data_IF_254289664195
#
_entry.id   IF_254289664195
#
_cell.length_a   1.000
_cell.length_b   1.000
_cell.length_c   1.000
_cell.angle_alpha   90.00
_cell.angle_beta   90.00
_cell.angle_gamma   90.00
#
_symmetry.space_group_name_H-M   'P 1'
#
loop_
_entity.id
_entity.type
_entity.pdbx_description
1 polymer ?
#
# COMPACT_ATOMS: atom_id res chain seq x y z
N UNK A 1 3.57 15.70 11.73
CA UNK A 1 2.20 14.98 11.20
C UNK A 1 1.15 15.91 10.73
N UNK A 2 0.62 17.07 10.94
CA UNK A 2 0.03 18.31 10.34
C UNK A 2 0.57 18.28 8.37
N UNK A 3 1.78 18.74 8.64
CA UNK A 3 2.06 18.64 6.62
C UNK A 3 2.00 17.36 6.24
N UNK A 4 1.81 16.16 6.90
CA UNK A 4 1.68 14.91 6.15
C UNK A 4 0.13 14.70 5.31
N UNK A 5 -0.66 15.83 6.47
CA UNK A 5 -2.14 15.53 6.21
C UNK A 5 -2.43 15.71 5.01
N UNK A 6 -1.72 16.79 4.37
CA UNK A 6 -1.91 17.98 3.27
C UNK A 6 -2.26 17.10 2.02
N UNK A 7 -1.54 15.97 2.19
CA UNK A 7 -1.62 14.63 0.99
C UNK A 7 -3.03 13.85 1.05
N UNK A 8 -4.05 14.41 2.11
CA UNK A 8 -5.05 13.53 2.47
C UNK A 8 -6.05 14.48 1.83
N UNK A 9 -6.06 16.20 1.17
CA UNK A 9 -6.50 16.92 0.87
C UNK A 9 -7.29 16.63 0.12
N UNK A 10 -6.56 15.63 -1.45
CA UNK A 10 -6.85 15.02 -2.78
C UNK A 10 -8.22 14.33 -2.27
N UNK A 11 -8.52 13.61 -1.34
CA UNK A 11 -9.59 12.56 -1.01
C UNK A 11 -10.99 13.69 -0.18
N UNK A 12 -10.58 14.85 0.01
CA UNK A 12 -11.77 15.52 0.35
C UNK A 12 -13.06 16.09 -0.68
N UNK A 13 -14.09 15.65 -0.66
CA UNK A 13 -15.04 16.18 -1.56
C UNK A 13 -15.52 14.47 -2.07
N UNK A 14 -14.64 13.57 -1.92
CA UNK A 14 -14.87 12.53 -2.37
C UNK A 14 -15.81 11.27 -1.64
N UNK A 15 -16.79 10.34 -2.52
CA UNK A 15 -17.07 9.14 -1.89
C UNK A 15 -16.17 8.66 -1.48
N UNK A 16 -15.23 8.11 -1.61
CA UNK A 16 -13.95 7.05 -1.39
C UNK A 16 -13.87 7.05 0.00
N UNK A 17 -13.26 7.86 0.64
CA UNK A 17 -13.63 7.57 2.24
C UNK A 17 -14.67 7.29 2.95
N UNK A 18 -15.53 7.60 2.73
CA UNK A 18 -16.65 7.02 3.20
C UNK A 18 -16.68 5.25 3.06
N UNK A 19 -17.19 5.31 1.50
CA UNK A 19 -16.76 3.86 1.11
C UNK A 19 -16.12 2.71 1.70
N UNK A 20 -14.38 3.30 1.77
CA UNK A 20 -13.52 2.36 2.53
C UNK A 20 -13.64 2.50 4.26
N UNK A 21 -14.20 3.52 4.92
CA UNK A 21 -14.71 2.85 6.07
C UNK A 21 -16.05 1.97 6.18
N UNK A 22 -16.96 1.94 5.53
CA UNK A 22 -17.26 0.94 5.44
C UNK A 22 -17.44 -0.19 5.00
N UNK A 23 -16.54 -0.27 3.86
CA UNK A 23 -15.97 -2.10 2.98
C UNK A 23 -14.96 -2.31 4.23
N UNK A 24 -14.29 -1.61 4.82
CA UNK A 24 -13.41 -1.61 5.70
C UNK A 24 -13.49 -2.47 7.07
N UNK A 25 -14.79 -1.89 7.51
CA UNK A 25 -15.64 -2.33 8.84
C UNK A 25 -16.02 -3.66 8.76
N UNK A 26 -16.76 -4.20 7.09
CA UNK A 26 -17.45 -5.08 6.70
C UNK A 26 -16.66 -6.19 6.53
N UNK A 27 -15.28 -6.17 6.12
CA UNK A 27 -14.25 -6.91 5.95
C UNK A 27 -13.86 -7.35 7.12
N UNK A 28 -13.36 -6.53 8.19
CA UNK A 28 -13.02 -6.40 9.52
C UNK A 28 -13.93 -7.29 10.60
N UNK A 29 -14.88 -7.14 10.17
CA UNK A 29 -16.26 -7.96 11.10
C UNK A 29 -16.14 -9.38 10.59
N UNK A 30 -16.51 -9.60 9.45
CA UNK A 30 -16.23 -11.14 8.41
C UNK A 30 -14.84 -12.10 8.96
N UNK A 31 -13.89 -10.91 8.80
CA UNK A 31 -12.73 -11.52 9.31
C UNK A 31 -12.65 -12.25 10.56
N UNK A 32 -13.26 -11.68 11.98
CA UNK A 32 -12.93 -11.36 13.01
C UNK A 32 -14.11 -12.65 13.57
N UNK A 33 -15.07 -12.43 12.54
CA UNK A 33 -16.07 -13.89 13.18
C UNK A 33 -16.05 -15.12 12.64
N UNK A 34 -15.40 -15.15 11.47
CA UNK A 34 -15.17 -16.32 10.74
C UNK A 34 -13.88 -16.67 12.05
N UNK A 35 -12.78 -16.44 12.16
CA UNK A 35 -11.66 -16.71 12.89
C UNK A 35 -12.46 -16.78 14.55
N UNK A 36 -12.80 -16.36 14.87
CA UNK A 36 -13.75 -16.79 16.41
C UNK A 36 -14.60 -17.88 16.07
N UNK A 37 -15.37 -17.79 15.08
CA UNK A 37 -15.85 -19.42 14.87
C UNK A 37 -15.28 -20.12 14.60
N UNK A 38 -14.27 -20.29 13.87
CA UNK A 38 -13.11 -21.33 13.32
C UNK A 38 -12.65 -21.79 15.45
N UNK A 39 -12.28 -20.52 15.63
CA UNK A 39 -11.50 -21.06 17.02
C UNK A 39 -12.53 -21.59 17.87
N UNK A 40 -13.71 -21.34 18.27
CA UNK A 40 -14.79 -22.34 19.04
C UNK A 40 -15.15 -23.23 18.29
N UNK A 41 -15.10 -23.58 17.02
CA UNK A 41 -15.03 -24.69 16.61
C UNK A 41 -14.32 -26.20 16.95
N UNK A 42 -12.81 -25.78 17.41
CA UNK A 42 -11.69 -26.12 17.76
C UNK A 42 -11.31 -26.46 19.32
N UNK A 43 -12.95 -25.52 20.06
CA UNK A 43 -12.63 -25.77 21.21
C UNK A 43 -12.75 -27.37 21.86
N UNK A 44 -11.82 -27.96 22.72
CA UNK A 44 -11.75 -29.00 23.43
C UNK A 44 -12.17 -28.66 25.18
N UNK A 45 -12.20 -27.87 25.17
CA UNK A 45 -12.64 -27.17 27.19
C UNK A 45 -13.40 -28.20 27.41
N UNK A 46 -14.47 -28.10 27.00
CA UNK A 46 -15.92 -28.42 27.35
C UNK A 46 -16.23 -30.08 27.21
N UNK A 47 -15.63 -30.72 26.24
CA UNK A 47 -15.25 -32.08 26.42
C UNK A 47 -15.66 -33.14 27.45
N UNK A 48 -16.40 -33.86 27.36
CA UNK A 48 -16.98 -35.01 28.21
C UNK A 48 -15.58 -35.86 28.42
N UNK A 49 -15.08 -36.10 29.79
CA UNK A 49 -13.73 -36.49 30.57
C UNK A 49 -14.69 -38.39 30.85
N UNK A 50 -13.79 -38.93 30.07
CA UNK A 50 -13.61 -40.08 30.01
C UNK A 50 -12.54 -41.15 30.50
N UNK A 51 -12.35 -42.64 31.17
CA UNK A 51 -11.34 -42.85 31.11
C UNK A 51 -10.68 -43.63 29.84
N UNK A 52 -9.29 -43.85 29.71
CA UNK A 52 -8.86 -44.12 28.68
C UNK A 52 -7.44 -44.68 29.05
N UNK A 53 -7.10 -45.44 27.88
CA UNK A 53 -5.34 -46.18 27.92
C UNK A 53 -4.64 -45.81 26.65
N UNK A 54 -3.33 -45.37 27.54
CA UNK A 54 -2.25 -45.32 26.24
C UNK A 54 -1.98 -46.62 25.72
N UNK A 55 -2.26 -47.29 24.04
CA UNK A 55 -1.44 -48.08 23.64
C UNK A 55 -0.59 -47.90 23.36
N UNK A 56 0.24 -47.22 22.89
CA UNK A 56 1.65 -46.58 21.84
C UNK A 56 1.65 -45.20 22.31
N UNK A 57 2.86 -45.40 22.19
CA UNK A 57 3.27 -43.42 22.13
C UNK A 57 4.75 -43.58 21.14
N UNK A 58 5.09 -42.29 20.30
CA UNK A 58 6.28 -41.98 19.47
C UNK A 58 6.37 -41.15 18.64
N UNK A 59 7.64 -40.23 18.10
CA UNK A 59 8.38 -39.25 17.82
C UNK A 59 8.20 -39.29 16.18
N UNK A 60 8.17 -38.76 15.25
CA UNK A 60 7.77 -38.28 14.44
C UNK A 60 8.54 -37.11 13.77
N UNK A 61 9.25 -36.98 12.97
CA UNK A 61 10.16 -36.00 12.19
C UNK A 61 9.53 -35.30 11.08
N UNK A 62 8.81 -34.18 10.73
CA UNK A 62 7.47 -33.88 9.79
C UNK A 62 7.63 -32.40 9.93
N UNK A 63 6.56 -31.62 9.06
CA UNK A 63 7.42 -30.74 8.50
C UNK A 63 5.53 -30.00 9.26
N UNK A 64 4.77 -30.35 9.31
CA UNK A 64 3.23 -30.20 9.92
C UNK A 64 3.17 -29.21 11.35
N UNK A 65 2.92 -28.22 11.30
CA UNK A 65 2.24 -27.07 11.87
C UNK A 65 3.51 -26.30 12.89
N UNK A 66 4.69 -26.51 12.45
CA UNK A 66 5.96 -25.73 12.82
C UNK A 66 6.58 -24.77 11.53
N UNK A 67 6.10 -24.93 10.77
CA UNK A 67 6.60 -24.06 9.25
C UNK A 67 7.95 -24.96 8.61
N UNK A 68 8.79 -25.78 9.50
CA UNK A 68 10.26 -26.24 9.54
C UNK A 68 10.03 -27.57 10.13
N UNK A 69 10.91 -28.19 9.90
CA UNK A 69 11.10 -29.70 9.80
C UNK A 69 11.30 -30.25 11.55
N UNK A 70 10.77 -30.59 12.27
CA UNK A 70 9.94 -30.58 13.76
C UNK A 70 9.64 -31.59 14.38
N UNK A 71 10.39 -32.42 15.66
CA UNK A 71 9.76 -33.51 16.40
C UNK A 71 8.68 -33.42 16.72
N UNK A 72 7.73 -34.15 16.68
CA UNK A 72 6.32 -34.33 17.01
C UNK A 72 5.82 -35.65 17.93
N UNK A 73 5.29 -35.37 18.92
CA UNK A 73 4.85 -36.48 19.58
C UNK A 73 3.59 -37.36 19.06
N UNK A 74 3.82 -38.32 18.74
CA UNK A 74 2.49 -39.59 18.71
C UNK A 74 1.46 -39.76 20.12
N UNK A 75 0.71 -40.67 20.40
CA UNK A 75 0.21 -40.86 21.65
C UNK A 75 -1.14 -41.60 20.65
N UNK A 76 -1.50 -43.54 21.08
CA UNK A 76 -2.35 -43.77 20.49
C UNK A 76 -2.87 -44.53 21.63
N UNK A 77 -4.43 -43.67 21.94
CA UNK A 77 -5.28 -44.36 22.83
C UNK A 77 -6.37 -44.97 22.55
N UNK A 78 -6.87 -45.30 24.01
CA UNK A 78 -8.27 -46.11 23.69
C UNK A 78 -9.36 -45.72 24.90
N UNK A 79 -10.45 -45.50 24.42
CA UNK A 79 -11.63 -45.07 25.36
C UNK A 79 -12.66 -45.85 25.27
N UNK A 80 -13.58 -45.81 26.08
CA UNK A 80 -15.12 -46.31 26.39
C UNK A 80 -15.59 -45.92 26.49
N UNK A 81 -16.73 -45.65 25.50
CA UNK A 81 -18.04 -44.45 26.12
C UNK A 81 -19.59 -45.74 25.26
N UNK A 82 -20.62 -45.52 26.42
CA UNK A 82 -21.75 -46.68 25.93
C UNK A 82 -21.48 -47.86 25.65
N UNK A 83 -20.02 -48.72 26.05
CA UNK A 83 -19.90 -50.08 25.80
C UNK A 83 -19.34 -50.22 25.03
N UNK A 84 -18.82 -49.32 24.09
CA UNK A 84 -18.13 -48.98 22.69
C UNK A 84 -16.78 -48.80 22.74
N UNK A 85 -15.85 -49.47 22.26
CA UNK A 85 -14.25 -49.04 22.52
C UNK A 85 -13.82 -48.01 20.86
N UNK A 86 -13.56 -47.16 21.38
CA UNK A 86 -12.80 -46.43 20.54
C UNK A 86 -11.40 -45.84 20.38
N UNK A 87 -10.54 -45.87 18.98
CA UNK A 87 -9.37 -45.73 19.19
C UNK A 87 -8.94 -43.96 18.94
N UNK A 88 -7.92 -44.08 18.62
CA UNK A 88 -7.45 -42.29 17.68
C UNK A 88 -5.67 -41.98 18.47
N UNK A 89 -5.54 -41.40 17.42
CA UNK A 89 -3.93 -40.97 17.99
C UNK A 89 -3.87 -39.14 17.74
N UNK A 90 -5.50 -38.57 17.55
CA UNK A 90 -5.04 -37.32 18.05
C UNK A 90 -5.68 -36.85 19.28
N UNK A 91 -4.03 -36.87 19.78
CA UNK A 91 -4.48 -36.38 21.19
C UNK A 91 -4.78 -35.18 21.69
N UNK A 92 -4.26 -34.07 20.87
CA UNK A 92 -4.70 -32.83 21.04
C UNK A 92 -5.11 -31.97 19.58
N UNK A 93 -5.51 -31.01 19.35
CA UNK A 93 -6.32 -30.13 18.47
C UNK A 93 -5.18 -29.19 18.02
N UNK A 94 -3.93 -29.15 18.92
CA UNK A 94 -2.88 -28.34 18.80
C UNK A 94 -1.78 -29.46 19.36
N UNK A 95 -1.04 -29.80 18.17
CA UNK A 95 -0.06 -29.88 18.07
C UNK A 95 1.18 -29.08 18.80
N UNK A 96 1.73 -30.43 19.89
CA UNK A 96 3.60 -30.05 20.83
C UNK A 96 4.59 -30.13 19.86
N UNK A 97 5.48 -28.92 19.67
CA UNK A 97 6.13 -29.32 18.74
C UNK A 97 7.70 -29.33 19.40
N UNK A 98 8.83 -29.66 18.99
CA UNK A 98 10.24 -29.55 19.46
C UNK A 98 10.92 -29.62 18.40
N UNK A 99 12.19 -28.64 18.65
CA UNK A 99 13.47 -28.83 17.88
C UNK A 99 14.13 -29.77 17.79
N UNK A 100 14.09 -30.45 18.93
CA UNK A 100 14.96 -31.22 19.86
C UNK A 100 14.20 -32.79 19.64
N UNK A 101 14.65 -33.45 19.60
CA UNK A 101 13.99 -35.17 19.58
C UNK A 101 14.29 -35.95 21.00
N UNK A 102 15.14 -35.31 21.50
CA UNK A 102 15.15 -35.99 23.01
C UNK A 102 13.89 -34.81 24.40
N UNK A 103 13.91 -33.68 23.48
CA UNK A 103 12.86 -32.77 24.26
C UNK A 103 11.30 -33.90 23.97
N UNK A 104 10.97 -33.96 22.58
CA UNK A 104 10.09 -34.55 22.27
C UNK A 104 9.61 -35.76 23.67
N UNK A 105 10.76 -36.89 23.33
CA UNK A 105 10.83 -37.91 24.03
C UNK A 105 10.28 -37.79 25.51
N UNK A 106 11.21 -36.79 25.99
CA UNK A 106 11.13 -35.96 27.71
C UNK A 106 9.61 -35.92 27.89
N UNK A 107 8.71 -34.73 27.26
CA UNK A 107 7.72 -34.76 26.98
C UNK A 107 6.56 -35.91 27.01
N UNK A 108 6.95 -36.70 26.54
CA UNK A 108 6.41 -38.58 26.54
C UNK A 108 6.18 -38.89 27.29
N UNK A 109 7.43 -38.19 28.33
CA UNK A 109 7.42 -39.37 29.90
C UNK A 109 6.16 -39.27 30.75
N UNK A 110 5.44 -38.25 30.49
CA UNK A 110 4.05 -37.94 31.16
C UNK A 110 2.88 -38.66 30.64
N UNK A 111 3.02 -39.44 29.67
CA UNK A 111 2.22 -40.65 28.63
C UNK A 111 2.89 -42.01 28.31
N UNK A 112 2.87 -42.80 29.35
CA UNK A 112 3.42 -43.67 29.48
C UNK A 112 3.07 -45.11 28.84
N UNK A 113 3.05 -45.84 28.00
CA UNK A 113 2.86 -47.20 27.24
C UNK A 113 1.75 -47.67 28.43
N UNK A 114 0.66 -48.52 28.50
CA UNK A 114 -0.33 -49.20 28.88
C UNK A 114 -1.05 -48.23 30.15
N UNK A 115 -0.74 -46.83 30.52
CA UNK A 115 -1.44 -46.14 31.54
C UNK A 115 -2.33 -45.64 31.37
N UNK A 116 -3.66 -45.49 32.58
CA UNK A 116 -4.67 -45.08 32.91
C UNK A 116 -4.41 -43.64 32.40
N UNK A 117 -5.43 -42.78 31.49
CA UNK A 117 -5.65 -41.44 31.95
C UNK A 117 -6.97 -41.10 31.50
N UNK A 118 -6.87 -39.47 31.28
CA UNK A 118 -8.43 -39.08 31.26
C UNK A 118 -8.28 -38.32 29.45
N UNK A 119 -9.29 -39.19 28.83
CA UNK A 119 -9.73 -38.85 27.30
C UNK A 119 -11.03 -37.36 27.44
N UNK A 120 -10.94 -36.59 26.98
CA UNK A 120 -12.28 -35.76 26.62
C UNK A 120 -12.81 -36.16 25.20
N UNK A 121 -13.96 -36.39 24.87
CA UNK A 121 -14.99 -37.14 23.93
C UNK A 121 -15.70 -36.23 23.28
N UNK A 122 -15.62 -36.00 22.37
CA UNK A 122 -16.25 -34.66 22.02
C UNK A 122 -17.87 -35.32 21.66
N UNK A 123 -18.79 -34.43 22.62
CA UNK A 123 -19.96 -35.31 22.69
C UNK A 123 -21.28 -34.92 21.83
N UNK A 124 -20.83 -34.55 19.91
CA UNK A 124 -21.35 -34.46 19.36
C UNK A 124 -21.10 -35.70 18.13
N UNK A 125 -19.64 -36.24 18.54
CA UNK A 125 -18.94 -37.50 17.79
C UNK A 125 -17.99 -38.27 18.30
N UNK A 126 -18.82 -39.27 18.97
CA UNK A 126 -17.96 -40.09 20.37
C UNK A 126 -16.66 -40.90 19.59
N UNK A 127 -16.55 -40.31 18.38
CA UNK A 127 -15.26 -41.41 17.79
C UNK A 127 -14.18 -40.32 17.99
N UNK A 128 -14.47 -38.85 18.24
CA UNK A 128 -13.59 -38.02 18.16
C UNK A 128 -12.88 -37.39 19.78
N UNK A 129 -12.03 -37.90 20.31
CA UNK A 129 -11.15 -37.42 21.47
C UNK A 129 -9.79 -37.16 21.50
N UNK A 130 -9.70 -36.11 22.89
CA UNK A 130 -8.17 -35.74 22.69
C UNK A 130 -7.69 -35.76 24.15
N UNK A 131 -6.34 -36.04 24.32
CA UNK A 131 -5.61 -36.05 25.82
C UNK A 131 -5.59 -34.54 26.01
N UNK A 132 -5.34 -33.52 25.31
CA UNK A 132 -5.08 -32.16 25.88
C UNK A 132 -6.29 -31.42 25.00
N UNK A 133 -7.04 -30.78 26.30
CA UNK A 133 -8.19 -29.71 26.17
C UNK A 133 -7.10 -28.22 25.88
N UNK A 134 -7.92 -27.97 24.65
CA UNK A 134 -7.68 -26.20 24.56
C UNK A 134 -9.02 -25.36 24.34
N UNK A 135 -8.89 -23.86 25.30
CA UNK A 135 -10.32 -22.93 24.82
C UNK A 135 -9.75 -22.70 23.81
N UNK A 136 -10.67 -21.84 23.18
CA UNK A 136 -10.81 -21.12 21.82
C UNK A 136 -9.99 -20.21 21.91
N UNK A 137 -9.62 -19.58 23.28
CA UNK A 137 -8.22 -18.16 22.92
C UNK A 137 -7.36 -19.07 22.68
N UNK A 138 -7.09 -20.09 23.65
CA UNK A 138 -5.22 -21.06 23.41
C UNK A 138 -5.41 -21.61 21.91
N UNK A 139 -6.43 -21.86 21.45
CA UNK A 139 -6.15 -22.43 20.19
C UNK A 139 -6.04 -21.47 19.22
N UNK A 140 -6.78 -19.60 19.23
CA UNK A 140 -6.14 -19.05 18.53
C UNK A 140 -4.12 -18.62 18.88
N UNK A 141 -4.14 -18.27 20.25
CA UNK A 141 -2.37 -17.79 20.38
C UNK A 141 -2.30 -16.54 20.26
N UNK A 142 -1.23 -15.90 20.61
CA UNK A 142 -0.83 -14.61 20.50
C UNK A 142 -0.63 -14.39 18.87
N UNK A 143 -0.20 -15.23 18.25
CA UNK A 143 0.50 -14.57 16.49
C UNK A 143 -0.98 -14.48 16.40
N UNK A 144 -2.68 -14.64 16.34
CA UNK A 144 -3.44 -14.38 15.87
C UNK A 144 -4.54 -13.21 16.64
N UNK A 145 -3.90 -12.79 17.55
CA UNK A 145 -4.50 -11.46 18.37
C UNK A 145 -3.42 -10.95 17.61
N UNK A 146 -2.11 -10.26 16.96
CA UNK A 146 -1.03 -10.01 16.55
C UNK A 146 -1.87 -9.53 15.18
N UNK A 147 -1.59 -10.52 14.49
CA UNK A 147 -2.56 -10.59 12.69
C UNK A 147 -3.83 -9.71 12.93
N UNK A 148 -4.46 -9.91 13.88
CA UNK A 148 -6.07 -9.00 13.47
C UNK A 148 -5.60 -7.61 14.36
N UNK A 149 -4.69 -7.40 15.18
CA UNK A 149 -4.30 -6.11 15.62
C UNK A 149 -3.79 -5.34 14.00
N UNK A 150 -2.44 -6.00 13.93
CA UNK A 150 -2.45 -5.63 12.08
C UNK A 150 -3.67 -5.99 10.89
N UNK A 151 -4.35 -6.42 10.74
CA UNK A 151 -5.84 -6.55 10.07
C UNK A 151 -6.81 -5.18 10.66
N UNK A 152 -6.84 -5.03 11.68
CA UNK A 152 -7.75 -4.40 12.82
C UNK A 152 -7.03 -2.26 12.00
N UNK A 153 -5.41 -2.34 12.17
CA UNK A 153 -5.12 -0.99 11.49
C UNK A 153 -4.97 -0.71 10.15
N UNK A 154 -4.75 -1.78 9.10
CA UNK A 154 -5.26 -1.68 7.84
C UNK A 154 -6.58 -1.20 7.14
N UNK A 155 -7.89 -2.47 8.14
CA UNK A 155 -9.28 -2.37 7.94
C UNK A 155 -9.51 -0.96 8.55
N UNK A 156 -9.29 -0.63 9.78
CA UNK A 156 -10.50 0.59 10.65
C UNK A 156 -9.33 1.42 10.63
N UNK A 157 -8.01 1.73 11.18
CA UNK A 157 -7.45 2.92 11.14
C UNK A 157 -7.37 3.88 9.96
N UNK A 158 -6.61 2.91 8.62
CA UNK A 158 -6.16 3.88 7.76
C UNK A 158 -7.59 4.78 7.14
N UNK A 159 -8.74 4.01 6.75
CA UNK A 159 -9.89 4.22 6.18
C UNK A 159 -10.39 5.77 7.41
N UNK A 160 -10.20 4.96 8.62
CA UNK A 160 -10.67 6.59 9.47
C UNK A 160 -9.71 7.68 9.77
N UNK A 161 -9.15 7.30 9.75
CA UNK A 161 -7.88 8.38 9.49
C UNK A 161 -8.11 9.43 8.24
N UNK A 162 -7.97 8.53 7.21
CA UNK A 162 -8.37 9.31 5.66
C UNK A 162 -10.10 10.23 5.65
N UNK A 163 -10.88 9.51 6.01
CA UNK A 163 -12.26 10.16 6.69
C UNK A 163 -12.03 11.45 7.33
N UNK A 164 -11.33 11.03 8.62
CA UNK A 164 -11.53 12.06 9.29
C UNK A 164 -10.17 13.74 9.00
N UNK A 165 -9.41 13.32 8.20
CA UNK A 165 -8.40 13.87 7.06
C UNK A 165 -9.55 14.60 6.20
N UNK A 166 -9.99 13.73 5.83
CA UNK A 166 -10.47 14.79 4.17
C UNK A 166 -11.69 15.08 4.99
N UNK A 167 -12.77 15.21 5.61
CA UNK A 167 -13.45 16.05 6.87
C UNK A 167 -12.79 16.87 7.31
N UNK A 168 -11.66 17.06 7.50
CA UNK A 168 -11.03 18.43 8.57
C UNK A 168 -10.89 19.54 7.41
N UNK A 169 -10.84 19.12 5.98
CA UNK A 169 -10.56 19.94 4.50
C UNK A 169 -11.95 20.21 4.66
N UNK A 170 -12.92 19.23 4.38
CA UNK A 170 -13.97 19.92 4.05
C UNK A 170 -15.03 20.72 4.57
N UNK A 171 -14.59 20.66 5.89
CA UNK A 171 -14.99 22.03 7.10
C UNK A 171 -14.73 23.02 7.02
N UNK A 172 -13.58 23.34 5.68
CA UNK A 172 -13.13 24.77 5.94
C UNK A 172 -14.20 25.64 4.54
N UNK A 173 -14.50 24.65 4.14
CA UNK A 173 -15.85 25.11 2.95
C UNK A 173 -17.01 25.11 3.19
N UNK A 174 -17.45 24.98 4.34
CA UNK A 174 -18.92 24.58 5.26
C UNK A 174 -20.03 24.70 3.65
N UNK A 175 -20.18 25.32 3.09
CA UNK A 175 -21.05 25.80 1.96
C UNK A 175 -21.14 24.59 0.78
N UNK A 176 -20.03 24.30 0.72
CA UNK A 176 -19.82 22.94 -0.31
C UNK A 176 -19.58 21.28 0.53
N UNK A 177 -19.67 21.77 1.94
CA UNK A 177 -19.25 20.46 2.40
C UNK A 177 -20.32 18.93 2.25
N UNK A 178 -21.56 19.27 1.54
CA UNK A 178 -22.51 18.63 0.84
C UNK A 178 -21.95 17.79 -0.08
N UNK A 179 -21.41 18.50 -1.17
CA UNK A 179 -21.00 18.04 -2.14
C UNK A 179 -20.05 16.30 -1.90
N UNK A 180 -20.33 15.45 -2.86
CA UNK A 180 -19.85 14.05 -3.24
C UNK A 180 -19.57 13.43 -4.30
N UNK A 181 -18.48 13.40 -4.57
CA UNK A 181 -17.95 13.39 -6.04
C UNK A 181 -17.20 11.66 -6.11
N UNK A 182 -17.52 10.99 -6.92
CA UNK A 182 -16.65 9.58 -7.00
C UNK A 182 -15.62 9.76 -7.79
N UNK A 183 -14.63 8.95 -7.37
CA UNK A 183 -13.30 8.79 -8.23
C UNK A 183 -13.62 8.96 -9.02
N UNK A 184 -12.54 9.01 -10.82
CA UNK A 184 -13.01 8.67 -12.20
C UNK A 184 -11.16 8.24 -12.45
N UNK A 185 -11.83 6.66 -12.93
CA UNK A 185 -10.79 5.78 -13.46
C UNK A 185 -10.37 6.79 -14.81
N UNK A 186 -8.98 7.18 -14.85
CA UNK A 186 -8.18 7.44 -15.96
C UNK A 186 -7.68 6.33 -16.77
N UNK A 187 -8.20 5.31 -17.58
CA UNK A 187 -7.04 4.61 -18.19
C UNK A 187 -6.38 5.24 -19.05
N UNK A 188 -5.01 5.23 -18.80
CA UNK A 188 -3.78 5.59 -19.80
C UNK A 188 -3.50 4.32 -20.40
N UNK A 189 -3.14 4.27 -21.83
CA UNK A 189 -2.15 3.42 -22.73
C UNK A 189 -0.99 3.67 -23.09
N UNK A 190 0.42 3.24 -21.96
CA UNK A 190 1.24 3.34 -22.12
C UNK A 190 2.03 2.48 -22.44
N UNK A 191 3.14 1.85 -23.45
CA UNK A 191 4.22 1.11 -23.76
C UNK A 191 3.27 -0.73 -23.22
N UNK A 192 1.62 -0.58 -23.73
CA UNK A 192 1.45 -1.85 -23.61
C UNK A 192 1.06 -2.17 -21.77
N UNK A 193 1.04 -1.32 -21.32
CA UNK A 193 0.89 -0.97 -19.68
C UNK A 193 -0.45 -0.52 -19.47
N UNK A 194 -1.68 -1.12 -18.49
CA UNK A 194 -2.89 -0.05 -18.48
C UNK A 194 -2.77 0.49 -16.70
N UNK A 195 -1.82 1.60 -17.44
CA UNK A 195 -1.66 2.29 -15.77
C UNK A 195 -3.25 3.26 -15.38
N UNK A 196 -3.87 2.52 -14.20
CA UNK A 196 -5.21 2.77 -14.16
C UNK A 196 -5.11 3.97 -12.88
N UNK A 197 -5.42 5.08 -13.35
CA UNK A 197 -5.57 6.45 -12.38
C UNK A 197 -6.55 6.43 -11.69
N UNK A 198 -6.50 6.63 -10.77
CA UNK A 198 -8.11 6.86 -9.59
C UNK A 198 -8.20 8.63 -9.46
N UNK A 199 -8.44 9.57 -10.28
CA UNK A 199 -8.35 10.72 -9.68
C UNK A 199 -9.96 11.62 -9.57
N UNK A 200 -9.90 12.63 -9.07
CA UNK A 200 -11.12 13.42 -8.74
C UNK A 200 -11.89 14.19 -9.97
N UNK A 201 -13.01 14.60 -10.39
CA UNK A 201 -13.71 15.33 -11.38
C UNK A 201 -13.11 16.85 -11.23
N UNK A 202 -13.15 17.58 -11.75
CA UNK A 202 -12.61 18.99 -12.33
C UNK A 202 -13.20 20.18 -11.28
N UNK A 203 -14.49 19.68 -11.03
CA UNK A 203 -14.99 20.75 -9.91
C UNK A 203 -14.84 19.99 -8.01
N UNK A 204 -14.39 19.14 -8.55
CA UNK A 204 -13.59 18.29 -6.59
C UNK A 204 -12.32 18.47 -7.04
N UNK A 205 -11.13 18.70 -7.33
CA UNK A 205 -10.32 19.27 -7.58
C UNK A 205 -10.29 20.80 -7.53
N UNK A 206 -11.17 21.50 -7.82
CA UNK A 206 -11.06 23.03 -7.59
C UNK A 206 -11.33 23.12 -6.11
N UNK A 207 -12.28 22.52 -5.47
CA UNK A 207 -12.81 21.96 -4.30
C UNK A 207 -11.49 21.66 -3.17
N UNK A 208 -10.89 20.87 -3.66
CA UNK A 208 -9.61 20.52 -2.55
C UNK A 208 -8.83 21.13 -2.68
N UNK A 209 -8.67 22.03 -3.75
CA UNK A 209 -7.35 23.73 -3.61
C UNK A 209 -8.04 24.28 -3.02
N UNK A 210 -9.14 24.90 -2.98
CA UNK A 210 -9.61 25.83 -2.32
C UNK A 210 -9.71 25.64 -0.90
N UNK A 211 -10.41 23.87 -0.36
CA UNK A 211 -9.95 23.57 1.15
C UNK A 211 -8.87 23.48 1.66
N UNK A 212 -7.85 23.47 0.46
CA UNK A 212 -6.38 23.18 1.25
C UNK A 212 -5.89 24.55 1.30
N UNK A 213 -6.43 25.66 0.98
CA UNK A 213 -5.60 26.91 0.88
C UNK A 213 -6.44 27.57 1.95
N UNK A 214 -7.49 26.95 2.16
CA UNK A 214 -8.20 27.63 3.49
C UNK A 214 -7.65 26.95 4.82
N UNK A 215 -7.24 25.48 4.92
CA UNK A 215 -7.06 25.19 6.28
C UNK A 215 -5.53 25.36 6.37
N UNK A 216 -4.57 25.42 5.10
CA UNK A 216 -3.06 26.00 5.64
C UNK A 216 -3.17 26.86 6.35
N UNK A 217 -3.89 28.18 5.71
CA UNK A 217 -4.21 29.41 6.88
C UNK A 217 -5.42 29.10 7.96
N UNK A 218 -5.39 28.11 8.22
CA UNK A 218 -6.52 28.01 9.18
C UNK A 218 -5.28 27.39 10.56
N UNK A 219 -4.39 26.73 10.22
CA UNK A 219 -3.28 26.06 10.27
C UNK A 219 -1.96 25.82 10.31
N UNK A 220 -1.53 27.25 9.72
CA UNK A 220 -0.17 28.29 9.49
C UNK A 220 0.49 28.09 10.89
N UNK A 221 0.41 28.88 12.12
CA UNK A 221 0.42 28.67 13.06
C UNK A 221 1.60 27.58 13.80
N UNK A 222 1.23 26.30 13.33
CA UNK A 222 1.50 25.19 13.75
C UNK A 222 2.23 23.83 12.43
N UNK A 223 2.63 24.82 11.54
CA UNK A 223 2.97 23.97 10.11
C UNK A 223 4.46 24.83 9.85
N UNK A 224 4.84 23.68 9.56
CA UNK A 224 6.48 24.25 8.42
C UNK A 224 5.94 24.41 7.49
N UNK A 225 5.95 25.63 6.68
CA UNK A 225 5.06 26.47 5.80
C UNK A 225 6.13 26.23 4.73
N UNK A 226 7.30 25.94 4.54
CA UNK A 226 7.84 25.56 3.34
C UNK A 226 7.68 23.95 2.85
N UNK A 227 7.64 23.28 3.40
CA UNK A 227 7.05 22.13 4.04
C UNK A 227 5.57 22.07 3.07
N UNK A 228 4.68 22.80 3.46
CA UNK A 228 3.16 22.72 3.02
C UNK A 228 2.87 23.21 2.29
N UNK A 229 4.02 24.25 1.73
CA UNK A 229 3.63 25.25 0.39
C UNK A 229 4.54 24.12 -0.73
N UNK A 230 5.60 22.94 -0.55
CA UNK A 230 6.05 22.36 -1.45
C UNK A 230 4.97 21.22 -1.60
N UNK A 231 4.02 21.23 -0.50
CA UNK A 231 2.98 19.62 -0.62
C UNK A 231 1.96 20.65 -1.62
N UNK A 232 1.48 21.92 -1.02
CA UNK A 232 0.32 22.15 -1.56
C UNK A 232 1.01 22.36 -3.15
N UNK A 233 1.92 22.96 -3.46
CA UNK A 233 1.98 22.96 -5.16
C UNK A 233 2.17 22.26 -5.79
N UNK A 234 3.07 21.06 -5.37
CA UNK A 234 2.69 19.25 -6.28
C UNK A 234 1.48 18.77 -6.40
N UNK A 235 0.58 19.11 -5.42
CA UNK A 235 -0.88 18.16 -5.56
C UNK A 235 -1.73 19.48 -6.35
N UNK A 236 -1.77 21.06 -6.44
CA UNK A 236 -1.97 21.55 -7.47
C UNK A 236 -0.95 21.89 -8.91
N UNK A 237 -0.27 21.64 -8.78
CA UNK A 237 0.28 21.18 -10.61
C UNK A 237 -0.09 19.97 -10.49
N UNK A 238 -0.28 18.64 -9.96
CA UNK A 238 -0.92 17.33 -10.50
C UNK A 238 -2.29 18.02 -11.00
N UNK A 239 -2.87 18.69 -10.35
CA UNK A 239 -4.41 19.24 -10.75
C UNK A 239 -4.43 19.74 -12.04
N UNK A 240 -3.48 20.58 -12.55
CA UNK A 240 -3.25 21.30 -13.82
C UNK A 240 -3.19 20.73 -15.06
N UNK A 241 -4.49 20.52 -15.31
CA UNK A 241 -4.13 19.54 -16.93
C UNK A 241 -3.84 20.71 -18.29
N UNK A 242 -3.08 20.06 -19.04
CA UNK A 242 -3.01 20.34 -20.24
C UNK A 242 -4.56 20.85 -21.24
N UNK A 243 -4.56 21.65 -21.94
CA UNK A 243 -5.63 22.24 -22.62
C UNK A 243 -5.84 20.87 -23.54
N UNK A 244 -7.22 20.26 -23.47
CA UNK A 244 -8.29 19.16 -24.22
C UNK A 244 -7.51 18.30 -23.55
N UNK A 245 -7.13 18.65 -22.39
CA UNK A 245 -6.92 17.16 -21.22
C UNK A 245 -5.84 15.71 -21.28
N UNK A 246 -5.17 16.42 -22.83
CA UNK A 246 -3.52 14.81 -22.34
C UNK A 246 -3.21 15.96 -23.93
N UNK A 247 -2.07 15.69 -24.15
CA UNK A 247 -1.20 16.20 -25.01
C UNK A 247 0.23 15.13 -25.52
N UNK A 248 -0.04 14.98 -26.80
CA UNK A 248 1.18 13.50 -27.12
C UNK A 248 2.71 14.11 -27.21
N UNK A 249 3.31 13.87 -26.78
CA UNK A 249 4.68 14.01 -27.06
C UNK A 249 5.56 12.82 -27.60
N UNK A 250 6.28 13.44 -28.36
CA UNK A 250 7.52 12.29 -29.19
C UNK A 250 8.89 12.82 -28.57
N UNK A 251 9.48 11.45 -27.44
CA UNK A 251 10.63 11.49 -26.80
C UNK A 251 11.76 10.44 -27.48
N UNK A 252 12.83 11.08 -27.99
CA UNK A 252 14.19 10.38 -28.45
C UNK A 252 15.00 10.18 -27.26
N UNK A 253 15.23 9.22 -26.91
CA UNK A 253 16.12 8.64 -25.68
C UNK A 253 17.59 7.90 -26.17
N UNK A 254 18.60 8.80 -25.78
CA UNK A 254 19.82 8.19 -26.44
C UNK A 254 20.11 8.26 -27.82
N UNK A 255 19.57 9.35 -28.45
CA UNK A 255 19.41 9.64 -30.04
C UNK A 255 19.30 8.78 -30.80
N UNK A 256 18.65 7.40 -30.29
CA UNK A 256 18.53 6.37 -30.95
C UNK A 256 17.06 5.55 -31.17
N UNK A 257 16.22 5.96 -29.94
CA UNK A 257 15.28 5.39 -29.75
C UNK A 257 13.97 6.10 -29.17
N UNK A 258 12.62 6.33 -29.98
CA UNK A 258 11.76 7.23 -30.23
C UNK A 258 10.80 6.83 -29.94
N UNK A 259 10.06 7.33 -28.82
CA UNK A 259 8.53 6.50 -28.22
C UNK A 259 7.77 8.45 -28.04
N UNK A 260 6.87 7.69 -28.81
CA UNK A 260 5.27 8.51 -28.38
C UNK A 260 4.56 8.36 -26.64
N UNK A 261 4.97 9.87 -25.89
CA UNK A 261 4.21 9.31 -24.54
C UNK A 261 2.90 10.45 -24.41
N UNK A 262 1.93 9.91 -24.13
CA UNK A 262 0.55 10.86 -23.87
C UNK A 262 0.98 11.38 -22.16
N UNK A 263 0.93 12.57 -22.15
CA UNK A 263 0.33 13.17 -20.56
C UNK A 263 -0.56 13.77 -20.22
N UNK A 264 -1.20 14.20 -19.54
CA UNK A 264 -1.99 15.16 -18.81
C UNK A 264 -1.42 16.30 -18.24
N UNK A 265 -0.46 16.67 -17.68
CA UNK A 265 0.37 17.59 -17.24
C UNK A 265 1.46 17.42 -16.95
N UNK A 266 2.76 18.35 -16.77
CA UNK A 266 3.80 18.66 -16.45
C UNK A 266 4.54 17.66 -16.03
N UNK A 267 4.14 17.37 -14.40
CA UNK A 267 4.23 16.16 -13.61
C UNK A 267 4.40 14.95 -14.03
N UNK A 268 2.77 14.27 -14.81
CA UNK A 268 2.88 13.16 -15.33
C UNK A 268 3.66 13.13 -16.51
N UNK A 269 4.07 13.65 -16.63
CA UNK A 269 5.21 13.52 -18.39
C UNK A 269 6.53 13.37 -17.76
N UNK A 270 6.99 14.15 -16.49
CA UNK A 270 8.27 14.15 -15.81
C UNK A 270 8.24 12.88 -15.02
N UNK A 271 7.15 12.30 -14.64
CA UNK A 271 6.90 10.60 -13.99
C UNK A 271 7.00 9.83 -15.21
N UNK A 272 6.59 10.25 -16.70
CA UNK A 272 6.65 9.33 -17.38
C UNK A 272 7.87 9.01 -18.15
N UNK A 273 8.68 9.99 -18.71
CA UNK A 273 10.17 10.12 -18.91
C UNK A 273 11.39 9.75 -17.93
N UNK A 274 11.12 9.81 -16.30
CA UNK A 274 11.83 9.53 -15.48
C UNK A 274 11.98 8.06 -15.58
N UNK A 275 10.68 7.23 -15.57
CA UNK A 275 10.78 5.73 -16.06
C UNK A 275 11.45 4.93 -17.24
N UNK A 276 11.91 6.19 -18.25
CA UNK A 276 12.63 5.51 -19.06
C UNK A 276 14.23 5.50 -19.11
N UNK A 277 14.78 4.46 -19.11
CA UNK A 277 16.31 4.33 -19.12
C UNK A 277 16.93 5.25 -20.11
N UNK A 278 18.40 5.69 -20.14
CA UNK A 278 19.26 5.81 -20.91
C UNK A 278 19.57 7.48 -20.20
N UNK A 279 20.67 8.20 -20.27
CA UNK A 279 21.71 8.77 -20.12
C UNK A 279 20.61 9.81 -20.49
N UNK A 280 20.37 10.56 -21.80
CA UNK A 280 19.69 11.16 -22.67
C UNK A 280 18.23 11.42 -23.10
N UNK A 281 17.61 12.23 -22.55
CA UNK A 281 16.61 12.41 -23.24
C UNK A 281 15.68 13.49 -23.91
N UNK A 282 15.31 13.99 -25.53
CA UNK A 282 15.42 14.57 -26.04
C UNK A 282 13.23 14.43 -26.32
N UNK A 283 12.72 15.99 -25.50
CA UNK A 283 11.26 15.83 -26.02
C UNK A 283 11.18 16.61 -27.20
N UNK A 284 10.33 16.31 -28.12
CA UNK A 284 9.67 17.36 -28.94
C UNK A 284 8.37 17.93 -28.18
N UNK A 285 8.64 19.00 -28.11
CA UNK A 285 7.09 20.19 -27.75
C UNK A 285 6.32 20.76 -29.12
N UNK A 286 7.19 20.74 -30.13
CA UNK A 286 6.19 21.09 -31.14
C UNK A 286 6.06 19.78 -32.13
N UNK A 287 5.03 19.98 -32.82
CA UNK A 287 5.03 19.40 -34.39
C UNK A 287 5.95 19.42 -35.08
N UNK A 288 6.14 20.42 -35.05
CA UNK A 288 7.64 20.60 -36.62
C UNK A 288 9.05 19.78 -35.78
N UNK A 289 9.06 18.87 -34.54
CA UNK A 289 9.98 18.25 -34.18
C UNK A 289 11.19 19.19 -34.28
N UNK A 290 12.16 18.55 -34.78
CA UNK A 290 13.94 19.03 -35.24
C UNK A 290 13.87 20.51 -35.42
N UNK A 291 12.86 20.94 -36.50
CA UNK A 291 12.28 22.34 -36.33
C UNK A 291 11.94 23.42 -34.89
N UNK A 292 11.26 22.66 -34.33
CA UNK A 292 10.78 23.45 -33.09
C UNK A 292 11.61 23.26 -31.95
N UNK A 293 10.64 24.16 -30.83
CA UNK A 293 10.65 23.50 -29.59
C UNK A 293 10.92 22.87 -28.89
N UNK A 294 12.23 22.13 -28.12
CA UNK A 294 12.54 20.87 -27.42
C UNK A 294 13.43 21.40 -26.20
N UNK A 295 12.93 19.93 -25.52
CA UNK A 295 13.46 19.94 -24.32
C UNK A 295 14.67 19.08 -24.19
N UNK A 296 15.77 18.77 -23.89
CA UNK A 296 16.88 17.81 -23.50
C UNK A 296 16.90 18.22 -22.15
N UNK A 297 17.28 16.66 -21.09
CA UNK A 297 17.44 15.98 -20.45
C UNK A 297 18.95 15.34 -20.52
N UNK A 298 19.98 16.05 -19.87
CA UNK A 298 21.31 14.59 -19.77
C UNK A 298 21.34 14.42 -18.59
N UNK A 299 21.76 13.58 -17.80
CA UNK A 299 22.69 12.44 -16.68
C UNK A 299 23.94 13.25 -16.81
N UNK A 300 24.51 13.86 -16.10
CA UNK A 300 25.96 14.17 -16.21
C UNK A 300 26.70 13.27 -15.18
N UNK A 301 25.89 12.47 -14.34
CA UNK A 301 26.79 11.49 -13.59
C UNK A 301 27.31 12.24 -12.25
N UNK A 302 28.18 11.77 -11.42
CA UNK A 302 28.71 11.96 -10.24
C UNK A 302 29.79 13.05 -10.72
N UNK A 303 29.29 14.16 -10.29
CA UNK A 303 30.17 15.83 -10.00
C UNK A 303 30.81 15.73 -8.28
N UNK A 304 31.61 15.20 -7.68
CA UNK A 304 32.11 15.34 -6.69
C UNK A 304 31.18 14.40 -5.64
N UNK A 305 30.77 13.70 -5.42
CA UNK A 305 29.92 12.53 -4.83
C UNK A 305 27.92 12.78 -5.43
N UNK A 306 27.50 13.76 -5.92
CA UNK A 306 26.52 14.34 -6.24
C UNK A 306 26.19 14.07 -7.25
N UNK A 307 24.78 13.37 -8.17
CA UNK A 307 24.39 13.19 -8.64
C UNK A 307 23.62 14.50 -9.60
N UNK A 308 24.00 14.73 -11.24
CA UNK A 308 23.90 16.26 -11.86
C UNK A 308 23.16 15.90 -13.16
N UNK A 309 21.83 16.78 -13.02
CA UNK A 309 21.24 16.73 -14.52
C UNK A 309 21.19 17.93 -15.15
N UNK A 310 21.61 17.88 -16.09
CA UNK A 310 21.76 19.00 -17.89
C UNK A 310 20.07 19.23 -18.02
N UNK A 311 19.08 20.38 -17.92
CA UNK A 311 17.93 20.33 -18.60
C UNK A 311 18.37 21.31 -19.61
N UNK A 312 18.43 21.20 -20.95
CA UNK A 312 18.02 22.29 -21.60
C UNK A 312 17.01 22.58 -22.77
N UNK A 313 16.57 23.90 -22.76
CA UNK A 313 14.97 24.34 -24.08
C UNK A 313 16.76 24.35 -25.32
N UNK A 314 15.91 23.86 -26.32
CA UNK A 314 16.11 24.06 -27.62
C UNK A 314 15.20 24.66 -28.76
N UNK A 315 15.50 25.53 -29.91
CA UNK A 315 14.74 25.76 -30.82
C UNK A 315 15.48 25.64 -31.75
N UNK A 316 15.05 24.22 -32.73
CA UNK A 316 16.04 24.13 -33.65
C UNK A 316 17.40 23.08 -32.94
N UNK A 317 18.18 23.35 -34.13
CA UNK A 317 19.46 23.45 -33.01
C UNK A 317 20.36 24.32 -32.74
N UNK A 318 19.22 25.38 -31.91
CA UNK A 318 19.79 26.56 -31.04
C UNK A 318 19.44 26.38 -29.60
N UNK A 319 20.76 26.45 -28.46
CA UNK A 319 20.48 26.07 -27.07
C UNK A 319 20.03 27.82 -26.77
N UNK A 320 18.73 27.51 -26.34
CA UNK A 320 18.15 29.13 -25.89
C UNK A 320 18.62 29.28 -24.47
N UNK A 321 18.44 27.86 -23.51
CA UNK A 321 19.03 27.61 -22.18
C UNK A 321 19.12 26.79 -21.60
N UNK A 322 20.19 26.52 -20.80
CA UNK A 322 20.59 25.44 -20.24
C UNK A 322 20.56 25.91 -18.62
N UNK A 323 20.40 24.76 -17.75
CA UNK A 323 20.64 24.65 -16.35
C UNK A 323 21.00 23.34 -15.98
N UNK A 324 22.05 23.63 -15.18
CA UNK A 324 22.42 22.08 -14.33
C UNK A 324 22.33 21.98 -13.47
N UNK A 325 21.49 21.01 -12.66
CA UNK A 325 20.75 21.09 -11.39
C UNK A 325 21.28 19.48 -10.79
N UNK A 326 22.26 20.17 -9.40
CA UNK A 326 21.99 19.07 -8.55
C UNK A 326 21.10 18.64 -7.54
N UNK A 327 20.56 17.24 -8.22
CA UNK A 327 19.31 16.35 -7.87
C UNK A 327 19.72 15.64 -6.57
N UNK A 328 20.61 15.42 -5.81
CA UNK A 328 20.74 15.11 -4.54
C UNK A 328 20.83 15.90 -3.46
N UNK A 329 21.44 16.94 -3.39
CA UNK A 329 21.45 18.33 -2.44
C UNK A 329 19.87 18.90 -2.46
N UNK A 330 19.44 18.39 -1.26
CA UNK A 330 18.17 18.77 -0.59
C UNK A 330 18.90 19.75 0.88
N UNK A 331 19.43 21.01 -0.08
CA UNK A 331 19.35 21.80 1.13
C UNK A 331 18.32 23.03 1.49
N UNK A 332 17.28 23.40 1.90
CA UNK A 332 16.68 24.63 2.76
C UNK A 332 16.11 25.36 1.58
N UNK A 333 16.36 25.80 0.83
CA UNK A 333 16.12 27.39 0.12
C UNK A 333 15.94 26.49 -1.71
N UNK A 334 16.80 25.90 -2.31
CA UNK A 334 16.23 25.26 -3.51
C UNK A 334 16.36 23.72 -3.90
N UNK A 335 14.95 23.47 -4.00
CA UNK A 335 14.54 22.16 -4.02
C UNK A 335 14.94 21.93 -5.24
N UNK A 336 15.84 21.01 -5.79
CA UNK A 336 15.54 20.49 -6.99
C UNK A 336 15.78 20.10 -8.19
N UNK A 337 14.50 19.18 -7.99
CA UNK A 337 13.12 18.78 -8.29
C UNK A 337 12.10 20.04 -8.96
N UNK A 338 12.28 21.21 -7.94
CA UNK A 338 11.20 22.14 -8.21
C UNK A 338 11.81 23.26 -9.23
N UNK A 339 13.45 23.42 -9.48
CA UNK A 339 13.83 24.64 -10.29
C UNK A 339 13.68 23.32 -11.81
N UNK A 340 14.03 21.95 -12.04
CA UNK A 340 13.33 20.84 -13.13
C UNK A 340 12.13 21.70 -13.00
N UNK A 341 11.21 21.19 -12.54
CA UNK A 341 9.27 21.10 -13.26
C UNK A 341 9.39 23.10 -13.60
N UNK A 342 9.77 23.51 -12.88
CA UNK A 342 9.71 25.44 -13.30
C UNK A 342 10.11 25.60 -14.29
N UNK A 343 11.53 25.06 -14.79
CA UNK A 343 12.08 25.28 -16.37
C UNK A 343 11.06 24.37 -16.84
N UNK A 344 10.49 23.30 -16.98
CA UNK A 344 10.02 22.57 -18.30
C UNK A 344 8.38 23.14 -18.21
N UNK A 345 7.90 23.81 -17.14
CA UNK A 345 6.98 24.42 -17.02
C UNK A 345 6.90 25.88 -18.07
N UNK A 346 8.08 26.51 -17.87
CA UNK A 346 8.36 27.87 -18.50
C UNK A 346 8.53 27.09 -20.20
N UNK A 347 9.42 26.63 -20.11
CA UNK A 347 9.75 26.03 -22.00
C UNK A 347 8.25 25.64 -22.28
N UNK A 348 7.22 24.70 -21.86
CA UNK A 348 6.10 24.51 -22.23
C UNK A 348 4.96 25.37 -22.50
N UNK A 349 4.81 26.60 -22.01
CA UNK A 349 4.36 27.71 -21.83
C UNK A 349 4.61 28.70 -23.07
N UNK A 350 6.38 28.52 -23.28
CA UNK A 350 6.38 29.55 -24.58
C UNK A 350 6.54 28.52 -25.59
N UNK A 351 5.95 27.12 -25.85
CA UNK A 351 5.78 26.84 -27.14
C UNK A 351 4.39 27.79 -28.01
N UNK A 352 4.65 27.91 -28.85
CA UNK A 352 3.64 28.58 -29.89
C UNK A 352 3.03 30.32 -29.53
N UNK A 353 3.59 30.69 -28.90
CA UNK A 353 3.85 31.78 -28.28
C UNK A 353 4.59 32.86 -29.28
N UNK A 354 5.31 32.33 -30.87
CA UNK A 354 6.21 33.33 -31.36
C UNK A 354 5.35 33.75 -32.45
N UNK A 355 4.07 33.45 -32.25
CA UNK A 355 2.91 34.00 -33.60
C UNK A 355 2.54 35.13 -33.17
N UNK A 356 2.82 36.04 -31.77
CA UNK A 356 2.45 37.76 -31.56
C UNK A 356 3.04 38.58 -32.39
N UNK A 357 2.18 38.46 -33.28
CA UNK A 357 2.62 39.64 -34.37
C UNK A 357 3.29 40.85 -34.04
N UNK A 358 4.44 41.71 -33.33
CA UNK A 358 5.04 42.74 -32.46
C UNK A 358 4.54 43.97 -33.29
N UNK A 359 3.42 43.64 -33.70
CA UNK A 359 2.23 45.03 -34.66
C UNK A 359 1.10 44.52 -35.24
N UNK A 360 0.01 44.81 -33.85
CA UNK A 360 -0.94 45.17 -34.00
C UNK A 360 -1.67 46.15 -33.04
#
# INVERSE_FOLDING_TARGET
MKASSLHFSVLAFNRAPRIWVIVGSVIFLIFTTVNIASGISQETSKWQAEDAKILDTGVVYETVGCGEWCYHPTIFFEWQIDGETHKSTSYSKKYVNFYASGAAHQWLEDYPVGSNTTAYVNPNDHSDAVLITHTWIQMMGIEFVLYNLLCASTCLLLPHLALFTARSFEKTLPEHSHKRYKLVSTVVWASGQVQGSWNSGPEAIELQVMARSAWIKKNFDSMDMDEALAISQALDARAKKFEGGFRTFSVLIDGTKEKEVEARSTTELLEIISSFGGDSKLIYLEDTKEKGRQLEFSFLGDKGGDDHLSIKELLGDEIIREEIVNVERNSGENQPWQMVDDFVQETLRNCGTDDEDWWN
#
